data_IF_745928966408
#
_entry.id   IF_745928966408
#
_cell.length_a   1.000
_cell.length_b   1.000
_cell.length_c   1.000
_cell.angle_alpha   90.00
_cell.angle_beta   90.00
_cell.angle_gamma   90.00
#
_symmetry.space_group_name_H-M   'P 1'
#
loop_
_entity.id
_entity.type
_entity.pdbx_description
1 polymer ?
#
# COMPACT_ATOMS: atom_id res chain seq x y z
N UNK A 1 19.14 -6.45 -13.68
CA UNK A 1 19.24 -4.65 -13.32
C UNK A 1 17.95 -4.67 -12.89
N UNK A 2 18.03 -4.19 -11.30
CA UNK A 2 16.72 -3.54 -11.24
C UNK A 2 16.41 -2.55 -11.89
N UNK A 3 14.90 -2.40 -12.43
CA UNK A 3 14.26 -1.07 -12.83
C UNK A 3 14.36 -0.42 -11.52
N UNK A 4 15.36 0.87 -11.38
CA UNK A 4 14.75 1.59 -10.81
C UNK A 4 13.48 2.13 -10.57
N UNK A 5 12.69 2.14 -9.51
CA UNK A 5 11.04 2.58 -9.70
C UNK A 5 11.51 3.80 -9.79
N UNK A 6 10.13 4.41 -10.75
CA UNK A 6 9.97 6.11 -11.13
C UNK A 6 10.01 6.63 -9.76
N UNK A 7 11.24 8.24 -10.07
CA UNK A 7 11.48 8.22 -8.47
C UNK A 7 10.20 9.60 -8.67
N UNK A 8 9.24 9.72 -7.12
CA UNK A 8 9.08 10.14 -7.20
C UNK A 8 8.60 11.85 -7.67
N UNK A 9 7.95 12.50 -8.18
CA UNK A 9 7.75 14.19 -8.44
C UNK A 9 8.54 14.58 -7.39
N UNK A 10 9.63 15.39 -7.54
CA UNK A 10 9.98 16.10 -6.15
C UNK A 10 9.05 16.80 -5.19
N UNK A 11 9.26 17.07 -3.84
CA UNK A 11 8.20 17.37 -2.82
C UNK A 11 6.61 16.36 -2.70
N UNK A 12 7.06 15.35 -3.71
CA UNK A 12 5.65 14.02 -3.18
C UNK A 12 6.66 12.45 -2.84
N UNK A 13 7.02 12.55 -1.60
CA UNK A 13 7.57 11.60 -1.31
C UNK A 13 6.69 10.06 -1.63
N UNK A 14 6.70 9.07 -2.13
CA UNK A 14 6.22 7.78 -1.54
C UNK A 14 7.26 6.58 -1.46
N UNK A 15 6.80 5.74 -0.81
CA UNK A 15 7.27 4.81 0.13
C UNK A 15 6.52 2.92 -0.48
N UNK A 16 7.46 2.30 -1.35
CA UNK A 16 6.85 1.22 -1.49
C UNK A 16 7.03 0.23 -0.48
N UNK A 17 6.16 -0.56 -0.01
CA UNK A 17 5.94 -2.24 0.39
C UNK A 17 5.69 -2.91 -0.36
N UNK A 18 6.74 -4.11 -0.59
CA UNK A 18 6.38 -5.06 -0.84
C UNK A 18 6.14 -6.18 -0.64
N UNK A 19 5.07 -6.97 -0.45
CA UNK A 19 4.93 -8.19 0.58
C UNK A 19 5.76 -9.48 0.18
N UNK A 20 5.64 -10.15 1.11
CA UNK A 20 6.84 -11.70 1.04
C UNK A 20 6.64 -12.87 0.19
N UNK A 21 7.19 -12.81 -1.04
CA UNK A 21 7.29 -13.97 -1.77
C UNK A 21 7.01 -15.36 -1.24
N UNK A 22 6.97 -15.59 -0.02
CA UNK A 22 7.03 -16.43 1.23
C UNK A 22 5.38 -16.73 1.24
N UNK A 23 4.45 -15.74 0.81
CA UNK A 23 3.45 -16.00 1.18
C UNK A 23 2.46 -16.02 0.10
N UNK A 24 1.44 -17.35 -0.13
CA UNK A 24 0.33 -17.10 -1.13
C UNK A 24 0.19 -16.37 -2.07
N UNK A 25 0.19 -16.33 -3.02
CA UNK A 25 -0.48 -15.26 -4.01
C UNK A 25 1.22 -14.25 -4.96
N UNK A 26 2.18 -14.08 -3.74
CA UNK A 26 3.06 -13.22 -3.93
C UNK A 26 4.54 -13.96 -4.49
N UNK A 27 4.52 -15.26 -4.89
CA UNK A 27 5.62 -15.79 -5.55
C UNK A 27 6.26 -15.23 -6.40
N UNK A 28 5.80 -14.98 -7.51
CA UNK A 28 6.10 -14.33 -8.73
C UNK A 28 6.09 -12.96 -8.91
N UNK A 29 4.99 -12.52 -8.38
CA UNK A 29 4.60 -11.05 -8.50
C UNK A 29 4.16 -10.52 -7.01
N UNK A 30 4.79 -10.09 -6.68
CA UNK A 30 4.48 -9.87 -5.18
C UNK A 30 3.65 -8.52 -5.15
N UNK A 31 2.49 -8.48 -4.15
CA UNK A 31 1.86 -6.87 -4.51
C UNK A 31 2.38 -6.06 -3.97
N UNK A 32 2.63 -4.73 -4.17
CA UNK A 32 3.18 -3.65 -3.50
C UNK A 32 2.41 -2.82 -2.85
N UNK A 33 2.32 -2.04 -1.89
CA UNK A 33 1.78 -1.01 -1.56
C UNK A 33 2.75 0.24 -1.65
N UNK A 34 1.96 1.16 -2.28
CA UNK A 34 2.64 2.55 -2.63
C UNK A 34 1.77 3.22 -1.72
N UNK A 35 2.87 4.03 -0.40
CA UNK A 35 2.12 4.70 0.33
C UNK A 35 2.37 6.26 -0.31
N UNK A 36 2.14 7.45 -0.51
CA UNK A 36 2.39 8.68 -0.69
C UNK A 36 1.17 9.85 -0.37
N UNK A 37 2.38 11.37 -0.17
CA UNK A 37 0.76 11.74 0.55
C UNK A 37 -0.60 12.20 -0.28
N UNK A 38 -0.56 11.54 -1.01
CA UNK A 38 -1.60 11.84 -2.35
C UNK A 38 -2.59 10.70 -2.22
N UNK A 39 -2.33 9.31 -2.33
CA UNK A 39 -2.92 8.29 -2.48
C UNK A 39 -2.08 7.37 -1.41
N UNK A 40 -2.90 5.97 -1.89
CA UNK A 40 -2.58 4.65 -1.56
C UNK A 40 -2.50 4.03 -2.43
N UNK A 41 -1.91 3.40 -3.02
CA UNK A 41 -1.99 2.66 -4.48
C UNK A 41 -1.84 0.79 -4.04
N UNK A 42 -2.48 -0.09 -4.23
CA UNK A 42 -1.72 -1.34 -4.62
C UNK A 42 -1.89 -1.66 -5.52
N UNK A 43 -0.74 -2.55 -6.09
CA UNK A 43 0.06 -2.71 -7.63
C UNK A 43 0.33 -4.04 -7.69
N UNK A 44 0.13 -4.80 -8.54
CA UNK A 44 -0.09 -6.07 -8.22
C UNK A 44 0.44 -6.74 -10.15
N UNK A 45 1.76 -6.94 -10.24
CA UNK A 45 1.91 -7.08 -11.77
C UNK A 45 1.64 -8.14 -12.10
N UNK A 46 1.30 -8.76 -13.41
CA UNK A 46 1.29 -10.36 -14.07
C UNK A 46 1.94 -9.95 -15.44
N UNK A 47 1.49 -11.25 -15.59
CA UNK A 47 2.49 -11.68 -17.07
C UNK A 47 2.31 -10.47 -18.41
N UNK A 48 1.55 -10.40 -17.98
CA UNK A 48 1.19 -9.10 -18.96
C UNK A 48 0.17 -8.23 -18.98
N UNK A 49 0.83 -6.74 -18.11
CA UNK A 49 -0.08 -5.76 -17.61
C UNK A 49 0.28 -5.87 -16.35
N UNK A 50 -0.48 -5.34 -15.16
CA UNK A 50 -0.53 -5.11 -13.79
C UNK A 50 -2.03 -4.56 -13.72
N UNK A 51 -2.14 -4.97 -12.27
CA UNK A 51 -3.60 -4.72 -11.46
C UNK A 51 -3.08 -3.37 -10.62
N UNK A 52 -3.56 -2.00 -10.90
CA UNK A 52 -3.85 -1.13 -10.09
C UNK A 52 -4.97 -0.69 -9.38
N UNK A 53 -4.48 -0.12 -7.78
CA UNK A 53 -5.75 0.26 -7.13
C UNK A 53 -5.45 1.01 -6.40
N UNK A 54 -6.23 2.09 -6.54
CA UNK A 54 -5.80 3.23 -5.59
C UNK A 54 -7.07 4.21 -4.65
N UNK A 55 -6.78 4.65 -3.63
CA UNK A 55 -7.47 5.54 -2.87
C UNK A 55 -6.63 6.72 -2.63
N UNK A 56 -7.48 7.73 -2.56
CA UNK A 56 -6.89 9.28 -2.70
C UNK A 56 -6.88 9.38 -1.10
N UNK A 57 -5.77 10.09 -0.41
CA UNK A 57 -5.33 10.22 1.15
C UNK A 57 -6.88 10.52 1.37
N UNK A 58 -7.18 11.50 0.96
CA UNK A 58 -8.24 12.27 1.61
C UNK A 58 -10.27 11.60 1.83
N UNK A 59 -9.75 10.39 1.29
CA UNK A 59 -10.99 9.61 0.83
C UNK A 59 -10.61 7.97 1.71
N UNK A 60 -9.29 7.94 2.25
CA UNK A 60 -9.57 6.85 3.45
C UNK A 60 -10.13 7.02 4.58
N UNK A 61 -11.70 6.22 4.76
CA UNK A 61 -11.92 6.10 6.06
C UNK A 61 -11.27 5.58 7.24
N UNK A 62 -10.95 4.08 6.59
CA UNK A 62 -9.86 3.92 8.24
C UNK A 62 -8.70 3.02 7.25
N UNK A 63 -7.90 2.18 7.99
CA UNK A 63 -6.63 1.06 7.81
C UNK A 63 -6.93 -0.03 8.99
N UNK A 64 -7.59 -1.16 8.67
CA UNK A 64 -7.04 -2.07 9.18
C UNK A 64 -6.05 -3.06 9.12
N UNK A 65 -5.46 -3.23 10.29
CA UNK A 65 -4.32 -4.56 10.47
C UNK A 65 -4.54 -5.48 10.46
N UNK A 66 -4.94 -6.91 10.51
CA UNK A 66 -4.42 -8.22 10.70
C UNK A 66 -3.27 -8.58 10.96
N UNK A 67 -2.70 -9.09 12.00
CA UNK A 67 -1.38 -9.89 12.14
C UNK A 67 -1.71 -11.08 12.50
N UNK A 68 -1.30 -12.26 11.88
CA UNK A 68 -0.74 -13.57 11.84
C UNK A 68 0.69 -13.68 12.76
N UNK A 69 0.77 -14.72 12.23
CA UNK A 69 2.50 -15.31 13.19
C UNK A 69 2.97 -14.55 12.51
N UNK A 70 3.31 -14.37 11.44
CA UNK A 70 5.04 -14.14 10.65
C UNK A 70 4.12 -12.86 9.94
N UNK A 71 3.32 -12.99 9.23
CA UNK A 71 2.68 -11.62 8.37
C UNK A 71 1.39 -11.40 8.95
N UNK A 72 0.92 -10.04 8.02
CA UNK A 72 0.12 -9.24 8.17
C UNK A 72 -0.44 -8.90 7.18
N UNK A 73 -2.07 -8.75 7.12
CA UNK A 73 -2.45 -8.33 5.80
C UNK A 73 -3.40 -6.68 6.39
N UNK A 74 -3.02 -5.67 5.66
CA UNK A 74 -3.43 -4.68 5.40
C UNK A 74 -4.91 -4.22 4.34
N UNK A 75 -6.09 -3.67 5.30
CA UNK A 75 -7.13 -3.55 4.60
C UNK A 75 -7.79 -1.84 4.71
N UNK A 76 -7.80 -1.73 3.79
CA UNK A 76 -7.64 0.12 3.89
C UNK A 76 -9.14 0.68 2.71
N UNK A 77 -9.70 1.31 3.70
CA UNK A 77 -11.55 1.44 3.44
C UNK A 77 -11.62 3.03 2.74
N UNK A 78 -12.00 3.36 2.03
CA UNK A 78 -12.54 4.39 1.10
C UNK A 78 -14.39 4.67 1.75
N UNK A 79 -14.12 6.12 1.86
CA UNK A 79 -15.20 6.88 2.28
C UNK A 79 -16.30 7.04 1.25
N UNK A 80 -15.76 6.97 -0.21
CA UNK A 80 -16.58 6.94 -1.23
C UNK A 80 -16.74 5.95 -2.35
N UNK A 81 -17.01 4.91 -1.46
CA UNK A 81 -18.56 3.88 -2.15
C UNK A 81 -16.89 2.81 -3.21
N UNK A 82 -15.82 3.18 -3.33
CA UNK A 82 -14.29 3.01 -4.01
C UNK A 82 -14.58 1.52 -2.72
N UNK A 83 -14.55 0.24 -3.69
CA UNK A 83 -14.03 -0.89 -2.91
C UNK A 83 -12.50 -0.57 -2.01
N UNK A 84 -12.50 -1.40 -0.69
CA UNK A 84 -11.57 -1.09 -0.33
C UNK A 84 -10.34 -2.27 -0.72
N UNK A 85 -8.76 -1.80 -0.29
CA UNK A 85 -7.85 -1.99 -0.89
C UNK A 85 -7.17 -2.99 -0.05
N UNK A 86 -7.25 -4.73 0.05
CA UNK A 86 -6.71 -4.78 0.54
C UNK A 86 -5.13 -5.97 0.00
N UNK A 87 -4.23 -6.03 0.92
CA UNK A 87 -3.11 -6.59 0.81
C UNK A 87 -2.64 -6.80 1.32
N UNK A 88 -2.12 -8.49 1.55
CA UNK A 88 -1.40 -9.70 2.62
C UNK A 88 -0.39 -10.15 2.13
N UNK A 89 0.39 -10.09 3.22
CA UNK A 89 2.19 -10.80 3.35
C UNK A 89 2.88 -10.12 3.49
N UNK A 90 2.92 -8.75 4.10
CA UNK A 90 3.45 -7.47 4.49
C UNK A 90 4.10 -8.62 5.98
N UNK A 91 5.32 -7.28 6.15
CA UNK A 91 5.31 -7.81 7.42
C UNK A 91 4.79 -6.83 8.14
N UNK A 92 4.97 -7.43 9.20
CA UNK A 92 4.14 -6.74 10.75
C UNK A 92 5.24 -5.23 10.89
N UNK A 93 5.98 -4.79 10.52
CA UNK A 93 6.79 -3.70 10.87
C UNK A 93 6.30 -2.73 9.34
N UNK A 94 6.31 -3.38 8.43
CA UNK A 94 5.63 -2.67 7.43
C UNK A 94 4.31 -2.05 7.67
N UNK A 95 3.45 -3.11 8.20
CA UNK A 95 2.02 -2.74 8.33
C UNK A 95 1.89 -1.72 9.23
N UNK A 96 2.52 -1.56 10.69
CA UNK A 96 2.81 -0.43 11.28
C UNK A 96 3.15 1.01 10.42
N UNK A 97 4.15 1.02 9.78
CA UNK A 97 4.91 2.07 8.45
C UNK A 97 3.68 2.45 8.28
N UNK A 98 2.84 1.98 7.99
CA UNK A 98 2.25 2.39 6.32
C UNK A 98 0.96 2.76 7.37
N UNK A 99 0.73 2.33 8.66
CA UNK A 99 -0.61 3.03 9.14
C UNK A 99 0.00 4.13 9.42
N UNK A 100 0.98 3.97 9.99
CA UNK A 100 2.02 5.61 10.80
C UNK A 100 1.97 6.71 9.66
N UNK A 101 2.20 6.57 8.23
CA UNK A 101 2.41 7.48 7.15
C UNK A 101 1.29 7.63 6.87
N UNK A 102 -0.05 6.78 6.60
CA UNK A 102 -0.86 7.09 6.40
C UNK A 102 -2.06 7.89 7.17
N UNK A 103 -1.81 7.89 8.50
CA UNK A 103 -2.00 9.17 9.39
C UNK A 103 -1.52 10.62 9.71
N UNK A 104 -0.30 10.11 9.26
CA UNK A 104 0.58 11.42 9.14
C UNK A 104 0.09 12.21 7.96
N UNK A 105 0.07 11.43 6.98
CA UNK A 105 -0.36 12.45 5.85
C UNK A 105 -1.66 12.74 5.69
N UNK A 106 -2.79 12.28 6.77
CA UNK A 106 -4.14 12.56 6.39
C UNK A 106 -4.24 13.97 7.83
N UNK A 107 -3.20 14.00 8.58
CA UNK A 107 -2.77 15.04 9.57
C UNK A 107 -2.76 16.10 9.17
N UNK A 108 -1.53 15.72 8.05
CA UNK A 108 -1.30 17.06 7.30
C UNK A 108 -2.34 17.35 6.23
N UNK A 109 -3.13 17.04 5.68
CA UNK A 109 -4.21 17.60 4.93
C UNK A 109 -5.18 18.32 5.68
N UNK A 110 -5.04 18.20 6.81
CA UNK A 110 -6.42 18.47 7.35
C UNK A 110 -5.83 20.10 7.62
N UNK A 111 -4.59 20.26 7.81
CA UNK A 111 -4.52 21.91 8.38
C UNK A 111 -4.70 22.88 7.12
#
# INVERSE_FOLDING_TARGET
MGVTPPTPAAGSPAETFTASRLTQGNFLFPTRLVVSPLRVSRVKSRWFGSNDESIAMSKIASVHISTGVLWAEIRIESTGGTDPITSYGHRKGDAQRIRDLIEHYQAQARV
#
